data_IF_563256136373
#
_entry.id   IF_563256136373
#
_cell.length_a   1.000
_cell.length_b   1.000
_cell.length_c   1.000
_cell.angle_alpha   90.00
_cell.angle_beta   90.00
_cell.angle_gamma   90.00
#
_symmetry.space_group_name_H-M   'P 1'
#
loop_
_entity.id
_entity.type
_entity.pdbx_description
1 polymer ?
#
# COMPACT_ATOMS: atom_id res chain seq x y z
N UNK A 1 25.01 36.93 26.75
CA UNK A 1 23.27 37.40 25.43
C UNK A 1 23.07 36.36 25.95
N UNK A 2 21.62 36.20 26.76
CA UNK A 2 21.04 35.08 26.78
C UNK A 2 20.14 34.87 25.56
N UNK A 3 20.58 34.24 24.71
CA UNK A 3 19.38 33.47 23.56
C UNK A 3 18.17 33.09 24.29
N UNK A 4 17.04 34.16 24.06
CA UNK A 4 16.01 33.19 24.31
C UNK A 4 15.43 32.13 23.43
N UNK A 5 15.35 31.06 23.28
CA UNK A 5 15.06 30.27 22.49
C UNK A 5 13.19 31.13 21.88
N UNK A 6 13.22 31.02 20.48
CA UNK A 6 12.02 31.03 20.03
C UNK A 6 11.20 30.37 19.78
N UNK A 7 11.49 29.37 20.22
CA UNK A 7 10.71 27.84 20.68
C UNK A 7 10.85 27.59 21.97
N UNK A 8 9.23 27.01 22.42
CA UNK A 8 8.83 26.48 23.99
C UNK A 8 10.16 25.53 24.34
N UNK A 9 10.12 25.69 25.90
CA UNK A 9 11.43 24.66 26.41
C UNK A 9 11.21 23.59 25.74
N UNK A 10 10.29 23.20 25.73
CA UNK A 10 10.27 21.26 25.16
C UNK A 10 10.69 21.05 24.03
N UNK A 11 11.00 22.16 22.82
CA UNK A 11 11.57 21.77 21.70
C UNK A 11 12.53 21.65 22.01
N UNK A 12 13.13 20.63 21.29
CA UNK A 12 14.82 20.29 20.88
C UNK A 12 15.52 21.13 20.18
N UNK A 13 16.25 21.89 21.08
CA UNK A 13 17.50 22.21 20.66
C UNK A 13 18.43 22.01 19.61
N UNK A 14 19.45 22.31 19.08
CA UNK A 14 20.38 21.87 18.24
C UNK A 14 21.87 21.24 19.57
N UNK A 15 21.75 21.89 20.47
CA UNK A 15 22.56 21.99 22.00
C UNK A 15 21.98 20.36 22.53
N UNK A 16 20.37 20.19 22.27
CA UNK A 16 20.21 18.97 22.86
C UNK A 16 19.58 18.25 22.92
N UNK A 17 20.80 17.53 21.47
CA UNK A 17 20.30 16.78 20.56
C UNK A 17 21.16 15.57 21.86
N UNK A 18 20.54 14.34 22.63
CA UNK A 18 21.19 13.57 23.25
C UNK A 18 22.83 12.55 22.06
N UNK A 19 23.40 12.69 22.80
CA UNK A 19 24.75 11.96 22.32
C UNK A 19 24.30 10.43 22.19
N UNK A 20 24.57 10.36 20.75
CA UNK A 20 23.98 8.20 20.02
C UNK A 20 25.58 7.76 19.31
N UNK A 21 25.80 6.52 20.38
CA UNK A 21 26.77 6.08 19.87
C UNK A 21 26.57 5.86 18.35
N UNK A 22 27.72 5.88 17.03
CA UNK A 22 27.26 5.12 16.11
C UNK A 22 27.56 3.64 16.01
N UNK A 23 26.03 3.60 14.43
CA UNK A 23 25.81 2.49 14.51
C UNK A 23 27.26 1.37 13.86
N UNK A 24 27.17 0.33 14.73
CA UNK A 24 28.42 -0.96 13.96
C UNK A 24 28.37 -1.00 12.32
N UNK A 25 29.45 -1.35 12.07
CA UNK A 25 29.30 -1.74 11.10
C UNK A 25 28.65 -2.62 10.38
N UNK A 26 27.96 -3.40 9.94
CA UNK A 26 27.73 -4.34 9.23
C UNK A 26 28.06 -5.19 7.78
N UNK A 27 27.81 -6.20 8.29
CA UNK A 27 28.62 -7.17 6.91
C UNK A 27 26.96 -6.55 5.42
N UNK A 28 27.84 -6.45 4.34
CA UNK A 28 27.53 -5.69 3.10
C UNK A 28 26.01 -5.93 3.32
N UNK A 29 25.73 -7.15 2.78
CA UNK A 29 24.64 -7.59 2.38
C UNK A 29 23.60 -7.21 3.61
N UNK A 30 23.77 -7.16 4.59
CA UNK A 30 22.61 -6.45 5.87
C UNK A 30 23.23 -5.10 6.32
N UNK A 31 23.75 -4.21 5.07
CA UNK A 31 24.20 -2.66 5.82
C UNK A 31 21.94 -1.97 5.81
N UNK A 32 21.32 -2.50 5.16
CA UNK A 32 20.17 -1.84 4.82
C UNK A 32 19.29 -2.10 5.75
N UNK A 33 19.49 -3.30 6.66
CA UNK A 33 18.38 -4.37 7.06
C UNK A 33 18.04 -3.60 8.45
N UNK A 34 19.59 -3.17 9.34
CA UNK A 34 18.76 -2.26 10.85
C UNK A 34 20.12 -1.49 10.76
N UNK A 35 19.50 -0.09 10.38
CA UNK A 35 20.48 0.95 10.34
C UNK A 35 19.99 1.90 11.71
N UNK A 36 20.96 2.60 12.40
CA UNK A 36 20.40 3.05 13.94
C UNK A 36 20.13 4.65 12.97
N UNK A 37 19.06 4.94 13.67
CA UNK A 37 18.48 6.10 12.97
C UNK A 37 19.33 7.78 13.87
N UNK A 38 19.81 8.27 13.55
CA UNK A 38 20.53 9.79 14.29
C UNK A 38 19.28 10.95 14.83
N UNK A 39 20.13 11.33 16.25
CA UNK A 39 18.53 12.05 16.71
C UNK A 39 18.90 13.55 16.23
N UNK A 40 20.11 13.77 15.51
CA UNK A 40 20.34 15.04 14.85
C UNK A 40 20.91 14.46 13.38
N UNK A 41 21.10 15.64 12.80
CA UNK A 41 21.56 15.58 10.70
C UNK A 41 20.86 14.28 10.25
N UNK A 42 19.73 13.86 10.57
CA UNK A 42 18.91 12.45 10.10
C UNK A 42 18.82 12.98 7.68
N UNK A 43 19.25 13.99 7.72
CA UNK A 43 19.42 14.34 6.31
C UNK A 43 20.07 13.52 5.58
N UNK A 44 21.12 12.83 5.61
CA UNK A 44 22.28 11.88 5.42
C UNK A 44 21.70 10.18 5.24
N UNK A 45 21.01 10.07 6.33
CA UNK A 45 20.37 8.62 6.00
C UNK A 45 18.57 8.16 5.80
N UNK A 46 17.87 9.81 5.51
CA UNK A 46 16.55 9.49 5.08
C UNK A 46 16.27 10.31 4.01
N UNK A 47 16.07 9.80 2.80
CA UNK A 47 16.16 10.63 1.90
C UNK A 47 14.72 11.47 1.66
N UNK A 48 15.31 12.74 1.22
CA UNK A 48 14.81 14.24 0.97
C UNK A 48 13.35 13.73 0.90
N UNK A 49 13.24 12.72 -0.14
CA UNK A 49 11.58 12.71 -0.87
C UNK A 49 10.44 12.16 0.43
N UNK A 50 11.17 11.65 1.61
CA UNK A 50 10.41 10.91 2.68
C UNK A 50 9.61 12.54 3.42
N UNK A 51 10.36 13.79 3.36
CA UNK A 51 10.04 15.00 3.85
C UNK A 51 9.18 16.12 2.76
N UNK A 52 9.64 15.65 1.43
CA UNK A 52 9.20 16.35 0.02
C UNK A 52 7.53 16.52 -0.64
N UNK A 53 7.31 14.55 -0.03
CA UNK A 53 5.78 14.11 -0.73
C UNK A 53 4.97 15.05 0.22
N UNK A 54 4.85 15.17 1.34
CA UNK A 54 4.24 15.29 2.38
C UNK A 54 3.70 16.96 2.29
N UNK A 55 2.39 17.23 1.95
CA UNK A 55 2.54 18.88 1.67
C UNK A 55 2.09 19.67 3.01
N UNK A 56 2.00 20.53 3.56
CA UNK A 56 1.72 21.77 5.01
C UNK A 56 0.08 21.25 4.93
N UNK A 57 -0.44 21.21 4.03
CA UNK A 57 -2.37 20.28 3.52
C UNK A 57 -2.51 19.32 4.16
N UNK A 58 -1.33 18.42 3.97
CA UNK A 58 -1.80 17.23 3.95
C UNK A 58 -1.07 16.51 5.22
N UNK A 59 -0.98 17.42 5.94
CA UNK A 59 -0.04 17.13 7.29
C UNK A 59 -0.84 17.95 8.40
N UNK A 60 -1.38 18.70 7.89
CA UNK A 60 -3.15 19.34 9.01
C UNK A 60 -4.11 18.52 8.67
N UNK A 61 -4.41 17.62 7.56
CA UNK A 61 -5.26 16.65 7.17
C UNK A 61 -5.17 15.64 8.22
N UNK A 62 -4.09 15.24 8.10
CA UNK A 62 -3.87 13.60 9.31
C UNK A 62 -3.87 14.12 10.43
N UNK A 63 -2.98 15.78 11.22
CA UNK A 63 -3.35 16.13 12.43
C UNK A 63 -4.71 16.09 13.41
N UNK A 64 -5.86 16.64 12.03
CA UNK A 64 -7.13 16.89 12.05
C UNK A 64 -7.33 15.47 12.33
N UNK A 65 -7.02 14.39 11.24
CA UNK A 65 -7.73 13.65 11.25
C UNK A 65 -7.81 12.29 12.51
N UNK A 66 -6.31 12.76 13.21
CA UNK A 66 -5.62 12.25 14.88
C UNK A 66 -6.86 12.68 15.85
N UNK A 67 -7.06 14.06 16.01
CA UNK A 67 -7.91 14.62 16.74
C UNK A 67 -9.39 14.10 16.92
N UNK A 68 -9.77 13.75 15.99
CA UNK A 68 -11.42 13.74 15.37
C UNK A 68 -11.42 12.22 16.40
N UNK A 69 -10.19 11.60 15.61
CA UNK A 69 -10.26 9.86 16.27
C UNK A 69 -10.22 10.03 17.73
N UNK A 70 -9.45 10.90 18.26
CA UNK A 70 -9.13 10.59 19.78
C UNK A 70 -10.30 11.29 20.74
N UNK A 71 -10.57 12.59 19.70
CA UNK A 71 -12.18 12.50 20.18
C UNK A 71 -12.98 11.49 20.42
N UNK A 72 -13.35 10.80 19.41
CA UNK A 72 -14.32 9.86 19.16
C UNK A 72 -13.72 8.42 20.13
N UNK A 73 -12.75 8.15 19.94
CA UNK A 73 -12.43 7.25 21.22
C UNK A 73 -12.76 7.87 22.94
N UNK A 74 -12.45 9.03 22.89
CA UNK A 74 -13.04 9.48 24.23
C UNK A 74 -14.47 9.30 24.38
N UNK A 75 -15.72 9.86 23.27
CA UNK A 75 -16.84 9.39 23.59
C UNK A 75 -17.41 8.46 23.24
N UNK A 76 -16.30 7.62 22.84
CA UNK A 76 -16.67 5.52 22.67
C UNK A 76 -17.78 5.78 21.81
N UNK A 77 -17.73 6.44 20.53
CA UNK A 77 -18.44 5.94 19.46
C UNK A 77 -16.97 5.46 18.20
N UNK A 78 -15.71 5.36 18.58
CA UNK A 78 -15.08 5.19 17.61
C UNK A 78 -15.55 3.38 17.52
N UNK A 79 -15.56 3.42 15.68
CA UNK A 79 -15.38 2.03 15.18
C UNK A 79 -14.41 1.89 14.40
N UNK A 80 -13.63 0.84 15.13
CA UNK A 80 -11.69 0.84 14.38
C UNK A 80 -11.98 0.26 13.47
N UNK A 81 -11.29 0.75 12.20
CA UNK A 81 -11.31 -0.23 10.59
C UNK A 81 -10.76 -1.99 11.03
N UNK A 82 -10.96 -2.10 10.09
CA UNK A 82 -10.98 -3.72 9.74
C UNK A 82 -9.29 -4.03 9.47
N UNK A 83 -8.33 -2.96 9.90
CA UNK A 83 -6.97 -3.08 9.19
C UNK A 83 -6.34 -2.49 10.76
N UNK A 84 -7.27 -1.87 11.62
CA UNK A 84 -6.35 -1.22 12.75
C UNK A 84 -5.87 -2.14 13.10
N UNK A 85 -6.10 -3.50 13.80
CA UNK A 85 -5.79 -4.18 14.59
C UNK A 85 -4.73 -5.27 13.89
N UNK A 86 -4.21 -5.24 12.91
CA UNK A 86 -3.61 -5.93 12.12
C UNK A 86 -1.75 -5.28 12.45
N UNK A 87 -0.95 -6.00 12.57
CA UNK A 87 0.39 -5.00 12.72
C UNK A 87 0.83 -5.52 11.50
N UNK A 88 1.16 -4.22 10.79
CA UNK A 88 2.14 -4.80 9.31
C UNK A 88 2.99 -4.94 9.11
N UNK A 89 3.88 -4.72 10.92
CA UNK A 89 4.90 -4.51 10.51
C UNK A 89 5.73 -3.06 9.77
N UNK A 90 5.18 -2.00 9.52
CA UNK A 90 5.48 -1.04 8.61
C UNK A 90 5.12 -0.05 10.03
N UNK A 91 5.92 1.26 10.07
CA UNK A 91 5.83 2.38 11.63
C UNK A 91 6.96 3.45 10.73
N UNK A 92 6.14 4.40 10.61
CA UNK A 92 6.77 5.38 10.71
C UNK A 92 6.34 6.99 11.58
N UNK A 93 7.35 6.35 12.70
CA UNK A 93 7.53 7.11 14.50
C UNK A 93 8.80 8.18 14.33
N UNK A 94 8.63 9.19 14.77
CA UNK A 94 9.85 9.79 15.02
C UNK A 94 11.36 9.12 15.72
N UNK A 95 10.59 7.55 16.39
CA UNK A 95 11.56 7.16 17.06
C UNK A 95 11.87 5.59 15.82
N UNK A 96 11.38 5.24 15.24
CA UNK A 96 11.85 4.28 13.99
C UNK A 96 11.02 4.09 12.66
N UNK A 97 11.58 4.32 11.81
CA UNK A 97 11.42 3.81 10.34
C UNK A 97 11.49 2.47 9.78
N UNK A 98 10.34 1.66 9.36
CA UNK A 98 9.88 0.20 9.43
C UNK A 98 9.74 -0.30 7.99
N UNK A 99 9.86 -0.71 7.24
CA UNK A 99 9.70 -0.93 6.32
C UNK A 99 9.48 -2.28 6.08
N UNK A 100 8.35 -3.12 5.89
CA UNK A 100 7.81 -4.31 5.50
C UNK A 100 7.24 -4.83 4.24
N UNK A 101 7.05 -5.83 3.18
CA UNK A 101 6.90 -6.00 2.22
C UNK A 101 5.61 -6.77 2.70
N UNK A 102 4.22 -7.01 1.89
CA UNK A 102 3.44 -7.35 1.98
C UNK A 102 3.30 -8.80 1.43
N UNK A 103 2.75 -9.85 2.33
CA UNK A 103 3.32 -11.54 2.35
C UNK A 103 2.82 -11.23 0.44
N UNK A 104 3.29 -12.81 0.18
CA UNK A 104 3.29 -13.20 -1.08
C UNK A 104 1.66 -13.60 -1.89
N UNK A 105 1.04 -14.01 -0.86
CA UNK A 105 -0.50 -13.97 -1.25
C UNK A 105 -1.34 -12.49 -1.46
N UNK A 106 -0.89 -11.85 -0.74
CA UNK A 106 -0.86 -10.45 -0.92
C UNK A 106 -0.71 -10.23 -2.34
N UNK A 107 0.69 -10.00 -2.93
CA UNK A 107 0.76 -9.74 -4.28
C UNK A 107 0.17 -10.53 -5.47
N UNK A 108 0.16 -11.99 -4.78
CA UNK A 108 -0.82 -12.96 -5.67
C UNK A 108 -2.20 -11.87 -6.03
N UNK A 109 -3.14 -12.23 -5.11
CA UNK A 109 -4.75 -11.46 -5.26
C UNK A 109 -4.34 -10.08 -6.09
N UNK A 110 -3.57 -9.16 -5.74
CA UNK A 110 -3.70 -7.87 -6.16
C UNK A 110 -3.56 -8.20 -7.97
N UNK A 111 -2.50 -8.75 -8.27
CA UNK A 111 -2.02 -9.66 -9.32
C UNK A 111 -3.16 -10.04 -10.05
N UNK A 112 -3.93 -10.97 -9.60
CA UNK A 112 -5.17 -12.16 -10.02
C UNK A 112 -6.36 -10.92 -10.51
N UNK A 113 -6.12 -9.76 -9.74
CA UNK A 113 -7.65 -8.91 -9.80
C UNK A 113 -7.05 -7.85 -11.26
N UNK A 114 -5.67 -7.65 -10.74
CA UNK A 114 -5.44 -6.11 -11.93
C UNK A 114 -5.10 -6.80 -13.30
N UNK A 115 -4.57 -8.00 -13.47
CA UNK A 115 -4.41 -9.08 -14.71
C UNK A 115 -5.60 -8.99 -15.05
N UNK A 116 -6.27 -9.83 -14.11
CA UNK A 116 -8.03 -10.35 -14.89
C UNK A 116 -8.92 -9.09 -15.43
N UNK A 117 -8.64 -8.13 -14.66
CA UNK A 117 -9.21 -6.74 -15.23
C UNK A 117 -8.37 -6.44 -16.84
N UNK A 118 -7.07 -6.09 -16.47
CA UNK A 118 -6.78 -5.92 -17.99
C UNK A 118 -6.55 -6.88 -19.09
N UNK A 119 -6.02 -7.95 -18.83
CA UNK A 119 -6.95 -9.09 -19.83
C UNK A 119 -7.87 -9.09 -20.19
N UNK A 120 -9.40 -9.29 -19.59
CA UNK A 120 -10.43 -9.06 -19.84
C UNK A 120 -10.62 -7.64 -20.81
N UNK A 121 -10.09 -6.16 -20.48
CA UNK A 121 -10.45 -5.26 -21.44
C UNK A 121 -10.03 -5.40 -22.57
N UNK A 122 -8.76 -6.11 -22.47
CA UNK A 122 -7.71 -6.60 -23.68
C UNK A 122 -8.47 -7.39 -24.75
N UNK A 123 -8.58 -8.59 -24.16
CA UNK A 123 -9.32 -9.56 -25.01
C UNK A 123 -10.66 -8.93 -25.47
N UNK A 124 -11.62 -8.17 -24.78
CA UNK A 124 -13.05 -7.63 -25.22
C UNK A 124 -12.78 -6.84 -26.45
N UNK A 125 -11.43 -5.91 -25.99
CA UNK A 125 -11.66 -4.75 -27.38
C UNK A 125 -10.81 -5.37 -28.39
N UNK A 126 -10.59 -6.44 -29.02
CA UNK A 126 -9.69 -7.00 -29.97
C UNK A 126 -10.90 -8.40 -30.43
N UNK A 127 -11.76 -8.79 -29.36
CA UNK A 127 -12.79 -9.20 -29.85
C UNK A 127 -14.35 -9.43 -30.60
N UNK A 128 -14.61 -7.89 -29.91
CA UNK A 128 -15.24 -6.85 -30.62
C UNK A 128 -15.44 -6.45 -31.79
N UNK A 129 -14.27 -6.34 -32.62
CA UNK A 129 -14.71 -6.40 -34.24
C UNK A 129 -14.58 -7.57 -34.68
N UNK A 130 -14.13 -8.37 -34.55
CA UNK A 130 -13.89 -9.95 -35.06
C UNK A 130 -15.48 -9.91 -35.18
N UNK A 131 -16.17 -10.44 -33.84
CA UNK A 131 -17.72 -10.56 -33.52
C UNK A 131 -18.79 -9.56 -34.32
N UNK A 132 -18.21 -8.10 -34.67
CA UNK A 132 -19.41 -7.78 -35.36
C UNK A 132 -19.36 -7.95 -36.68
N UNK A 133 -17.75 -8.45 -37.68
CA UNK A 133 -17.79 -8.78 -38.58
C UNK A 133 -18.53 -10.28 -39.14
N UNK A 134 -18.04 -11.57 -37.90
CA UNK A 134 -18.80 -12.19 -38.28
C UNK A 134 -20.58 -12.42 -38.21
N UNK A 135 -20.60 -11.46 -37.26
CA UNK A 135 -22.20 -11.51 -37.34
C UNK A 135 -23.28 -10.73 -38.70
N UNK A 136 -22.17 -9.54 -39.47
CA UNK A 136 -22.55 -9.12 -40.59
C UNK A 136 -22.09 -9.55 -41.67
N UNK A 137 -21.07 -10.37 -41.91
CA UNK A 137 -20.97 -11.48 -42.64
C UNK A 137 -20.94 -12.47 -43.54
N UNK A 138 -21.54 -13.50 -41.84
CA UNK A 138 -21.18 -15.01 -41.72
C UNK A 138 -23.32 -14.99 -42.31
N UNK A 139 -22.96 -16.58 -42.62
CA UNK A 139 -23.81 -17.15 -43.52
C UNK A 139 -24.75 -17.48 -42.25
N UNK A 140 -24.85 -17.45 -41.13
CA UNK A 140 -25.95 -17.72 -39.98
C UNK A 140 -26.62 -16.62 -39.24
N UNK A 141 -28.06 -17.06 -39.65
CA UNK A 141 -28.48 -16.02 -38.59
C UNK A 141 -28.12 -15.62 -37.77
N UNK A 142 -27.93 -14.05 -37.21
CA UNK A 142 -27.73 -12.97 -36.52
C UNK A 142 -27.55 -13.88 -35.09
N UNK A 143 -28.80 -14.62 -34.52
CA UNK A 143 -29.28 -15.16 -33.27
C UNK A 143 -28.04 -16.30 -32.92
N UNK A 144 -27.75 -16.96 -34.05
CA UNK A 144 -27.04 -18.44 -33.99
C UNK A 144 -25.97 -17.75 -33.65
N UNK A 145 -25.33 -17.12 -34.69
CA UNK A 145 -23.80 -16.92 -34.85
C UNK A 145 -23.74 -15.85 -32.85
N UNK A 146 -24.31 -15.28 -32.60
CA UNK A 146 -24.61 -14.93 -31.03
C UNK A 146 -24.30 -15.52 -30.15
N UNK A 147 -25.07 -16.55 -30.06
CA UNK A 147 -25.15 -17.99 -29.03
C UNK A 147 -23.82 -18.93 -29.25
N UNK A 148 -23.26 -19.12 -30.17
CA UNK A 148 -22.14 -20.04 -30.40
C UNK A 148 -21.04 -18.99 -30.19
N UNK A 149 -20.94 -17.48 -29.96
CA UNK A 149 -19.61 -16.92 -29.60
C UNK A 149 -19.87 -17.19 -28.18
N UNK A 150 -20.99 -17.06 -27.27
CA UNK A 150 -21.47 -16.49 -26.25
C UNK A 150 -20.73 -18.18 -25.47
N UNK A 151 -21.06 -19.29 -26.06
CA UNK A 151 -21.17 -20.71 -25.94
C UNK A 151 -19.69 -20.87 -25.74
N UNK A 152 -18.97 -20.87 -27.02
CA UNK A 152 -17.60 -20.77 -27.42
C UNK A 152 -16.37 -20.15 -26.90
N UNK A 153 -16.81 -19.26 -27.03
CA UNK A 153 -15.40 -18.01 -27.11
C UNK A 153 -15.95 -17.29 -25.89
N UNK A 154 -16.96 -16.52 -25.28
CA UNK A 154 -17.23 -15.82 -24.43
C UNK A 154 -17.17 -16.64 -22.82
N UNK A 155 -17.50 -17.77 -23.38
CA UNK A 155 -17.55 -19.01 -21.91
C UNK A 155 -16.11 -18.87 -21.43
N UNK A 156 -14.94 -19.45 -22.22
CA UNK A 156 -13.88 -19.90 -21.47
C UNK A 156 -13.19 -18.46 -21.53
N UNK A 157 -13.01 -17.61 -22.36
CA UNK A 157 -11.56 -16.35 -23.31
C UNK A 157 -12.08 -15.61 -22.32
N UNK A 158 -13.45 -15.11 -22.39
CA UNK A 158 -13.82 -13.77 -21.76
C UNK A 158 -13.92 -13.69 -19.92
N UNK A 159 -14.66 -15.44 -19.80
CA UNK A 159 -15.15 -16.04 -18.21
C UNK A 159 -13.89 -15.88 -17.13
N UNK A 160 -13.02 -16.64 -17.84
CA UNK A 160 -12.38 -17.08 -17.23
C UNK A 160 -11.54 -15.88 -16.46
N UNK A 161 -10.57 -14.50 -17.44
CA UNK A 161 -10.60 -13.35 -17.10
C UNK A 161 -11.17 -12.84 -16.02
N UNK A 162 -12.47 -12.57 -16.52
CA UNK A 162 -13.73 -12.02 -15.86
C UNK A 162 -13.69 -12.95 -14.57
N UNK A 163 -14.11 -13.88 -13.90
CA UNK A 163 -13.49 -14.66 -12.84
C UNK A 163 -12.85 -14.46 -11.87
N UNK A 164 -11.71 -14.35 -12.59
CA UNK A 164 -10.20 -14.02 -11.78
C UNK A 164 -10.36 -12.93 -11.28
N UNK A 165 -11.02 -11.78 -11.98
CA UNK A 165 -10.86 -10.15 -11.45
C UNK A 165 -11.91 -9.91 -10.83
N UNK A 166 -13.25 -10.88 -11.18
CA UNK A 166 -14.60 -11.15 -9.75
C UNK A 166 -13.57 -11.69 -8.08
N UNK A 167 -13.22 -12.67 -8.03
CA UNK A 167 -12.71 -13.19 -7.20
C UNK A 167 -11.61 -12.50 -6.14
N UNK A 168 -10.77 -12.28 -7.09
CA UNK A 168 -9.37 -11.08 -6.38
C UNK A 168 -10.38 -10.34 -5.51
N UNK A 169 -11.53 -9.34 -6.55
CA UNK A 169 -12.30 -8.06 -6.01
C UNK A 169 -13.03 -8.43 -4.73
N UNK A 170 -13.77 -9.18 -4.99
CA UNK A 170 -14.31 -10.26 -3.52
C UNK A 170 -13.43 -10.10 -2.53
N UNK A 171 -12.11 -11.02 -2.51
CA UNK A 171 -11.62 -11.52 -1.52
C UNK A 171 -10.86 -10.16 -1.21
N UNK A 172 -10.50 -9.30 -1.65
CA UNK A 172 -10.39 -8.07 -1.08
C UNK A 172 -11.15 -7.22 -0.26
N UNK A 173 -12.39 -7.02 -0.59
CA UNK A 173 -13.41 -6.05 -0.50
C UNK A 173 -13.70 -6.81 0.97
N UNK A 174 -13.95 -8.15 1.51
CA UNK A 174 -14.80 -8.85 2.12
C UNK A 174 -13.78 -9.96 3.12
N UNK A 175 -12.91 -9.90 2.96
CA UNK A 175 -11.85 -10.64 3.16
C UNK A 175 -10.86 -10.34 3.99
N UNK A 176 -10.58 -9.16 4.09
CA UNK A 176 -9.21 -8.33 4.78
C UNK A 176 -8.21 -9.56 4.81
N UNK A 177 -8.52 -9.97 6.45
CA UNK A 177 -7.58 -11.02 6.88
C UNK A 177 -6.87 -12.06 5.87
N UNK A 178 -7.99 -12.22 5.07
CA UNK A 178 -7.50 -13.19 4.00
C UNK A 178 -6.10 -12.88 2.62
N UNK A 179 -6.22 -11.25 2.74
CA UNK A 179 -5.91 -10.66 1.91
C UNK A 179 -4.62 -9.86 2.65
N UNK A 180 -4.59 -9.44 3.89
CA UNK A 180 -3.78 -8.78 4.73
C UNK A 180 -3.06 -9.29 5.41
N UNK A 181 -2.10 -10.35 5.55
CA UNK A 181 -1.23 -10.93 6.70
C UNK A 181 -0.05 -10.72 7.26
N UNK A 182 -0.20 -10.25 8.65
CA UNK A 182 1.34 -9.62 8.66
C UNK A 182 2.50 -10.52 8.25
N UNK A 183 3.52 -9.59 7.47
CA UNK A 183 4.77 -10.44 7.05
C UNK A 183 5.56 -10.77 8.26
N UNK A 184 6.47 -12.02 7.74
CA UNK A 184 7.48 -12.48 8.52
C UNK A 184 8.42 -11.02 9.54
N UNK A 185 7.93 -9.98 9.02
CA UNK A 185 8.90 -8.81 9.95
C UNK A 185 9.37 -8.11 8.65
N UNK A 186 9.81 -7.26 9.40
CA UNK A 186 10.54 -5.65 8.41
C UNK A 186 11.21 -6.53 7.64
N UNK A 187 11.83 -5.82 6.56
CA UNK A 187 13.15 -6.07 5.87
C UNK A 187 13.77 -5.24 6.38
N UNK A 188 13.74 -3.69 6.27
CA UNK A 188 14.87 -3.08 6.74
C UNK A 188 14.26 -2.03 7.75
N UNK A 189 14.94 -1.73 9.04
CA UNK A 189 14.31 -1.29 9.92
C UNK A 189 15.25 0.29 10.33
N UNK A 190 15.31 1.48 10.67
CA UNK A 190 15.89 2.41 11.01
C UNK A 190 14.95 3.00 12.23
N UNK A 191 16.09 2.44 13.01
CA UNK A 191 15.45 3.11 14.96
C UNK A 191 16.67 3.62 15.68
N UNK A 192 16.04 4.40 16.52
CA UNK A 192 17.26 5.34 17.36
C UNK A 192 17.48 4.39 18.68
N UNK A 193 16.57 3.98 19.37
CA UNK A 193 16.89 3.06 19.97
C UNK A 193 18.11 1.57 19.88
N UNK A 194 18.19 0.97 18.81
CA UNK A 194 18.67 -0.03 18.56
C UNK A 194 20.43 0.28 18.12
#
# INVERSE_FOLDING_TARGET
MTQESYYAKTAYGSSEVPEQEPSNERPWIMRFAKVRLPWGNADEVTPVSFVEDYSPRDLRNQEKLKREREEQIAEGIYTPSPFEHIDFHMRDDHESFRYALLPAGSHFLLYMKTFGKVIFFLLSIVSAPIFFLDVATGKMPAWESIKSWFFDFFSLILGLPLLSWAIGSFVIKHFPNLWIKPSRGPIWELNRRT
#
